data_IF_544407477946
#
_entry.id   IF_544407477946
#
_cell.length_a   1.000
_cell.length_b   1.000
_cell.length_c   1.000
_cell.angle_alpha   90.00
_cell.angle_beta   90.00
_cell.angle_gamma   90.00
#
_symmetry.space_group_name_H-M   'P 1'
#
loop_
_entity.id
_entity.type
_entity.pdbx_description
1 polymer ?
#
# COMPACT_ATOMS: atom_id res chain seq x y z
N UNK A 1 -31.30 8.90 6.19
CA UNK A 1 -30.37 9.98 5.21
C UNK A 1 -29.76 9.07 4.54
N UNK A 2 -29.85 9.66 3.05
CA UNK A 2 -28.75 8.65 2.11
C UNK A 2 -27.34 9.21 2.18
N UNK A 3 -26.99 8.49 2.38
CA UNK A 3 -25.49 8.79 2.32
C UNK A 3 -24.68 9.08 0.47
N UNK A 4 -25.06 10.49 0.58
CA UNK A 4 -24.24 10.41 -0.57
C UNK A 4 -23.01 11.58 -0.43
N UNK A 5 -22.54 10.45 -1.67
CA UNK A 5 -20.82 11.12 -2.48
C UNK A 5 -20.86 12.38 -2.64
N UNK A 6 -20.66 13.32 -2.17
CA UNK A 6 -20.17 14.82 -2.45
C UNK A 6 -18.73 15.25 -2.56
N UNK A 7 -18.13 15.39 -4.09
CA UNK A 7 -16.93 15.77 -4.02
C UNK A 7 -17.09 17.21 -3.87
N UNK A 8 -15.96 18.03 -3.14
CA UNK A 8 -16.19 19.16 -3.00
C UNK A 8 -14.61 20.06 -3.50
N UNK A 9 -14.59 20.50 -4.57
CA UNK A 9 -13.32 21.53 -4.82
C UNK A 9 -13.51 22.63 -3.87
N UNK A 10 -12.87 22.44 -2.48
CA UNK A 10 -11.77 23.65 -2.06
C UNK A 10 -11.00 24.61 -2.39
N UNK A 11 -11.33 25.63 -3.17
CA UNK A 11 -9.96 26.58 -2.96
C UNK A 11 -8.86 27.07 -1.63
N UNK A 12 -7.85 27.82 -1.73
CA UNK A 12 -7.37 28.09 -0.86
C UNK A 12 -7.79 27.99 0.64
N UNK A 13 -8.86 27.40 0.86
CA UNK A 13 -9.25 27.60 2.15
C UNK A 13 -9.06 26.69 3.51
N UNK A 14 -8.65 25.36 2.03
CA UNK A 14 -8.52 24.18 2.71
C UNK A 14 -7.63 23.27 3.31
N UNK A 15 -6.80 24.44 4.11
CA UNK A 15 -6.06 24.45 5.36
C UNK A 15 -6.62 24.88 6.47
N UNK A 16 -8.02 25.02 6.14
CA UNK A 16 -8.41 25.58 7.95
C UNK A 16 -9.33 24.51 8.42
N UNK A 17 -9.47 23.17 8.08
CA UNK A 17 -10.32 22.37 8.27
C UNK A 17 -9.70 20.84 8.68
N UNK A 18 -9.83 20.29 9.21
CA UNK A 18 -9.15 18.70 9.82
C UNK A 18 -9.87 17.53 9.52
N UNK A 19 -9.58 16.40 8.97
CA UNK A 19 -10.29 14.82 8.47
C UNK A 19 -11.76 14.46 9.09
N UNK A 20 -11.55 15.26 10.61
CA UNK A 20 -13.21 15.11 11.40
C UNK A 20 -13.75 16.04 11.17
N UNK A 21 -13.72 16.99 10.90
CA UNK A 21 -14.17 18.05 11.21
C UNK A 21 -15.47 18.18 9.87
N UNK A 22 -16.83 18.59 10.92
CA UNK A 22 -17.63 18.55 10.11
C UNK A 22 -18.25 19.88 9.13
N UNK A 23 -18.41 20.15 8.30
CA UNK A 23 -18.03 21.47 7.86
C UNK A 23 -19.63 21.06 7.08
N UNK A 24 -20.37 22.97 7.16
CA UNK A 24 -21.75 23.29 6.76
C UNK A 24 -21.02 24.16 5.69
N UNK A 25 -21.38 23.58 4.61
CA UNK A 25 -21.09 24.74 3.10
C UNK A 25 -22.25 24.78 2.19
N UNK A 26 -22.28 26.06 1.98
CA UNK A 26 -23.38 26.59 1.07
C UNK A 26 -22.46 26.97 -0.39
N UNK A 27 -23.21 25.97 -1.72
CA UNK A 27 -22.63 25.77 -3.06
C UNK A 27 -24.04 25.97 -3.96
N UNK A 28 -23.44 26.02 -5.02
CA UNK A 28 -23.96 25.63 -6.52
C UNK A 28 -23.41 24.11 -6.63
N UNK A 29 -24.74 23.10 -6.42
CA UNK A 29 -24.86 22.10 -7.02
C UNK A 29 -24.76 22.09 -8.28
N UNK A 30 -24.06 20.89 -8.31
CA UNK A 30 -23.57 20.39 -10.25
C UNK A 30 -24.03 18.74 -9.73
N UNK A 31 -24.37 18.13 -11.10
CA UNK A 31 -24.62 17.03 -11.52
C UNK A 31 -22.91 15.85 -11.02
N UNK A 32 -23.24 14.73 -10.23
CA UNK A 32 -22.08 14.57 -9.97
C UNK A 32 -21.21 13.78 -11.22
N UNK A 33 -20.03 13.87 -11.08
CA UNK A 33 -18.71 12.86 -11.71
C UNK A 33 -18.32 12.15 -11.48
N UNK A 34 -18.35 10.64 -12.35
CA UNK A 34 -17.75 9.11 -11.75
C UNK A 34 -18.72 8.61 -10.64
N UNK A 35 -17.67 8.58 -9.54
CA UNK A 35 -18.39 7.89 -8.06
C UNK A 35 -19.24 8.97 -7.31
N UNK A 36 -19.18 10.09 -7.54
CA UNK A 36 -19.88 11.20 -6.70
C UNK A 36 -21.23 11.70 -7.21
N UNK A 37 -22.26 11.24 -6.30
CA UNK A 37 -23.46 12.05 -6.36
C UNK A 37 -23.87 13.19 -6.90
N UNK A 38 -22.89 14.03 -6.05
CA UNK A 38 -22.84 15.95 -6.41
C UNK A 38 -21.68 16.61 -6.17
N UNK A 39 -21.47 17.15 -6.78
CA UNK A 39 -19.95 17.59 -7.57
C UNK A 39 -20.57 19.42 -6.81
N UNK A 40 -19.43 19.86 -5.41
CA UNK A 40 -19.96 21.23 -4.97
C UNK A 40 -18.79 22.05 -5.76
N UNK A 41 -18.97 22.78 -6.34
CA UNK A 41 -18.13 23.81 -7.18
C UNK A 41 -17.53 25.33 -6.40
N UNK A 42 -16.89 25.26 -5.54
CA UNK A 42 -16.36 27.04 -4.40
C UNK A 42 -17.47 27.30 -3.27
N UNK A 43 -17.80 25.90 -2.45
CA UNK A 43 -18.80 26.56 -1.93
C UNK A 43 -18.15 27.27 -0.72
N UNK A 44 -19.09 28.09 -0.14
CA UNK A 44 -18.51 28.58 0.88
C UNK A 44 -18.64 27.96 2.20
N UNK A 45 -17.63 27.86 3.26
CA UNK A 45 -17.81 27.29 4.33
C UNK A 45 -18.86 28.06 4.97
N UNK A 46 -19.54 27.55 5.94
CA UNK A 46 -20.25 28.52 6.77
C UNK A 46 -20.01 28.12 8.50
N UNK A 47 -20.10 26.64 8.64
CA UNK A 47 -19.28 26.62 9.76
C UNK A 47 -18.49 25.44 10.20
N UNK A 48 -17.25 25.22 10.36
CA UNK A 48 -16.45 24.33 10.63
C UNK A 48 -17.17 23.83 12.25
N UNK A 49 -17.61 22.25 12.94
CA UNK A 49 -17.43 22.08 14.31
C UNK A 49 -16.69 21.29 14.09
N UNK A 50 -15.76 20.61 15.31
CA UNK A 50 -14.99 19.65 15.64
C UNK A 50 -16.07 18.77 16.28
N UNK A 51 -15.18 17.29 15.89
CA UNK A 51 -15.91 16.20 16.70
C UNK A 51 -16.10 16.43 17.96
N UNK A 52 -17.12 16.09 18.71
CA UNK A 52 -16.95 15.47 19.98
C UNK A 52 -17.66 14.74 20.55
N UNK A 53 -16.70 13.35 21.14
CA UNK A 53 -15.92 13.79 21.66
C UNK A 53 -14.64 13.75 20.71
N UNK A 54 -13.81 14.02 20.97
CA UNK A 54 -12.43 14.67 20.19
C UNK A 54 -12.05 12.67 20.07
N UNK A 55 -11.82 12.35 18.64
CA UNK A 55 -11.15 11.54 17.64
C UNK A 55 -9.96 10.99 18.39
N UNK A 56 -9.71 10.06 19.45
CA UNK A 56 -8.21 9.78 19.82
C UNK A 56 -7.26 9.49 18.82
N UNK A 57 -7.88 8.16 18.09
CA UNK A 57 -6.70 8.42 16.75
C UNK A 57 -6.21 9.36 15.96
N UNK A 58 -7.23 9.95 15.69
CA UNK A 58 -6.90 11.33 15.26
C UNK A 58 -6.06 12.29 15.71
N UNK A 59 -5.99 12.21 16.77
CA UNK A 59 -5.47 13.21 17.73
C UNK A 59 -3.82 12.32 18.17
N UNK A 60 -3.77 11.07 17.91
CA UNK A 60 -2.54 9.90 18.25
C UNK A 60 -1.74 10.31 16.65
N UNK A 61 -2.49 10.26 15.81
CA UNK A 61 -1.93 10.21 14.00
C UNK A 61 -1.10 11.88 14.10
N UNK A 62 -2.36 12.85 14.37
CA UNK A 62 -1.23 14.15 14.48
C UNK A 62 -0.13 14.55 15.42
N UNK A 63 -0.35 13.76 16.67
CA UNK A 63 0.53 13.98 17.19
C UNK A 63 2.40 13.02 16.90
N UNK A 64 2.14 12.04 16.28
CA UNK A 64 3.08 11.18 15.42
C UNK A 64 3.56 12.48 14.52
N UNK A 65 2.93 12.85 13.68
CA UNK A 65 2.92 13.49 12.32
C UNK A 65 3.74 15.18 12.79
N UNK A 66 3.54 15.35 13.15
CA UNK A 66 3.67 16.78 13.92
C UNK A 66 5.23 16.60 14.91
N UNK A 67 5.47 15.33 15.79
CA UNK A 67 6.68 15.00 16.18
C UNK A 67 8.12 14.66 14.91
N UNK A 68 7.38 14.29 14.22
CA UNK A 68 7.99 13.66 12.53
C UNK A 68 8.54 15.02 12.18
N UNK A 69 7.70 16.25 11.65
CA UNK A 69 8.10 17.06 10.48
C UNK A 69 8.37 18.52 11.83
N UNK A 70 8.41 18.17 12.81
CA UNK A 70 9.72 19.13 13.72
C UNK A 70 11.34 18.43 13.71
N UNK A 71 11.19 17.44 13.37
CA UNK A 71 12.66 16.80 13.87
C UNK A 71 13.08 16.55 12.31
N UNK A 72 12.41 17.03 11.03
CA UNK A 72 12.66 16.83 9.76
C UNK A 72 12.75 17.81 9.18
N UNK A 73 13.47 18.73 8.93
CA UNK A 73 13.72 20.08 8.89
C UNK A 73 12.72 20.08 6.91
N UNK A 74 13.08 19.70 5.95
CA UNK A 74 12.85 19.52 4.80
C UNK A 74 11.61 18.57 4.36
N UNK A 75 10.53 19.61 3.76
CA UNK A 75 9.23 19.22 3.86
C UNK A 75 9.14 17.75 2.83
N UNK A 76 9.88 17.95 1.63
CA UNK A 76 9.66 16.34 1.34
C UNK A 76 9.98 15.23 1.57
N UNK A 77 10.88 15.53 2.31
CA UNK A 77 11.67 14.31 3.36
C UNK A 77 10.80 14.01 4.37
N UNK A 78 10.26 15.31 4.98
CA UNK A 78 8.84 15.00 6.25
C UNK A 78 7.43 14.21 5.38
N UNK A 79 7.41 14.50 4.09
CA UNK A 79 6.04 14.04 3.39
C UNK A 79 6.24 12.75 3.30
N UNK A 80 7.59 12.37 2.57
CA UNK A 80 8.04 11.10 2.02
C UNK A 80 7.77 10.24 3.14
N UNK A 81 8.44 10.40 4.38
CA UNK A 81 8.11 9.40 5.69
C UNK A 81 6.93 9.53 6.15
N UNK A 82 5.99 10.54 6.42
CA UNK A 82 4.70 10.49 6.82
C UNK A 82 4.11 9.78 5.92
N UNK A 83 4.40 9.71 4.59
CA UNK A 83 3.91 8.98 3.85
C UNK A 83 3.73 7.11 4.06
N UNK A 84 5.30 6.71 3.90
CA UNK A 84 5.82 5.36 4.36
C UNK A 84 5.04 4.91 5.80
N UNK A 85 5.23 5.83 6.69
CA UNK A 85 4.48 5.25 7.72
C UNK A 85 3.46 5.30 8.37
N UNK A 86 2.54 6.66 8.02
CA UNK A 86 1.18 6.89 8.33
C UNK A 86 0.14 6.59 6.75
N UNK A 87 0.60 6.38 5.74
CA UNK A 87 0.14 6.71 4.54
C UNK A 87 -0.48 8.03 4.33
N UNK A 88 -0.19 8.84 5.07
CA UNK A 88 -0.37 10.46 4.80
C UNK A 88 0.00 11.13 2.75
N UNK A 89 -0.78 11.44 2.85
CA UNK A 89 -0.77 11.84 1.18
C UNK A 89 -1.38 13.18 0.80
N UNK A 90 -1.75 14.13 2.28
CA UNK A 90 -2.25 15.04 2.29
C UNK A 90 -1.13 16.25 3.38
N UNK A 91 -0.65 17.45 1.97
CA UNK A 91 0.53 17.69 2.53
C UNK A 91 1.88 17.11 1.44
N UNK A 92 1.85 16.34 0.71
CA UNK A 92 2.87 15.68 -0.08
C UNK A 92 2.98 17.07 -1.26
N UNK A 93 3.80 17.36 -1.52
CA UNK A 93 3.89 18.43 -2.35
C UNK A 93 3.53 17.94 -3.95
N UNK A 94 2.97 18.16 -4.75
CA UNK A 94 2.29 17.52 -5.86
C UNK A 94 3.59 17.38 -6.90
N UNK A 95 5.18 18.11 -6.93
CA UNK A 95 6.22 17.56 -7.83
C UNK A 95 6.44 16.28 -7.73
N UNK A 96 6.88 15.69 -5.99
CA UNK A 96 6.99 14.66 -5.40
C UNK A 96 6.14 13.69 -5.90
N UNK A 97 4.49 13.68 -5.77
CA UNK A 97 3.36 13.24 -6.15
C UNK A 97 3.94 12.72 -7.71
N UNK A 98 3.85 13.55 -8.68
CA UNK A 98 4.20 13.22 -9.85
C UNK A 98 5.37 12.80 -10.36
N UNK A 99 6.59 12.84 -9.33
CA UNK A 99 8.13 11.66 -9.31
C UNK A 99 7.67 10.44 -9.32
N UNK A 100 6.88 10.30 -7.97
CA UNK A 100 6.83 8.85 -7.40
C UNK A 100 5.70 8.08 -8.78
N UNK A 101 4.93 8.94 -9.01
CA UNK A 101 3.95 8.27 -10.31
C UNK A 101 4.73 8.03 -11.25
N UNK A 102 5.83 8.93 -12.04
CA UNK A 102 6.57 8.88 -13.17
C UNK A 102 7.58 7.15 -12.57
N UNK A 103 8.05 7.56 -11.42
CA UNK A 103 8.99 6.09 -10.91
C UNK A 103 8.24 5.17 -10.72
N UNK A 104 6.61 4.92 -10.69
CA UNK A 104 6.11 3.79 -10.63
C UNK A 104 5.94 3.09 -8.74
N UNK A 105 6.10 4.18 -8.60
CA UNK A 105 6.24 4.18 -7.03
C UNK A 105 5.15 4.67 -5.89
N UNK A 106 4.27 5.23 -7.01
CA UNK A 106 2.91 5.60 -5.99
C UNK A 106 1.89 4.84 -4.89
N UNK A 107 2.44 3.64 -5.30
CA UNK A 107 1.51 2.62 -4.30
C UNK A 107 2.51 2.27 -3.00
N UNK A 108 3.61 2.57 -3.14
CA UNK A 108 4.86 2.20 -1.77
C UNK A 108 3.58 3.43 -1.21
N UNK A 109 3.97 4.67 -1.50
CA UNK A 109 3.47 5.54 -0.36
C UNK A 109 2.29 5.13 0.62
N UNK A 110 1.29 4.52 -0.27
CA UNK A 110 -0.16 4.27 0.28
C UNK A 110 0.79 3.65 1.67
N UNK A 111 0.00 3.66 3.08
CA UNK A 111 0.59 2.69 3.88
C UNK A 111 0.52 1.28 3.52
N UNK A 112 1.78 0.33 4.01
CA UNK A 112 1.34 -1.13 3.05
C UNK A 112 1.74 -2.18 3.88
N UNK A 113 1.47 -2.70 3.59
CA UNK A 113 1.21 -4.49 4.15
C UNK A 113 2.69 -4.74 4.68
N UNK A 114 3.66 -3.94 4.53
CA UNK A 114 5.56 -3.82 5.02
C UNK A 114 5.51 -3.48 6.71
N UNK A 115 4.62 -2.43 6.49
CA UNK A 115 4.29 -1.53 8.32
C UNK A 115 3.68 -3.05 9.23
N UNK A 116 2.62 -3.84 8.56
CA UNK A 116 2.03 -4.90 9.23
C UNK A 116 3.22 -5.94 9.59
N UNK A 117 3.75 -6.32 8.98
CA UNK A 117 4.96 -7.28 8.96
C UNK A 117 6.08 -6.99 9.89
N UNK A 118 6.60 -5.71 10.11
CA UNK A 118 7.40 -5.29 11.09
C UNK A 118 6.49 -5.29 12.13
N UNK A 119 5.09 -4.92 12.59
CA UNK A 119 4.24 -5.30 13.73
C UNK A 119 4.25 -6.55 14.21
N UNK A 120 3.84 -7.70 12.65
CA UNK A 120 3.54 -8.76 13.34
C UNK A 120 4.92 -9.15 13.77
N UNK A 121 5.96 -9.00 12.91
CA UNK A 121 7.37 -9.53 13.67
C UNK A 121 8.18 -9.14 15.05
N UNK A 122 8.20 -7.80 15.30
CA UNK A 122 7.84 -7.18 16.65
C UNK A 122 7.03 -7.84 18.14
N UNK A 123 6.19 -8.37 17.63
CA UNK A 123 5.24 -8.95 18.21
C UNK A 123 5.39 -10.21 18.49
N UNK A 124 5.66 -11.20 17.36
CA UNK A 124 6.18 -12.66 17.74
C UNK A 124 7.45 -12.70 18.33
N UNK A 125 8.42 -11.80 18.42
CA UNK A 125 9.92 -11.75 18.91
C UNK A 125 9.20 -11.44 20.56
N UNK A 126 9.14 -10.52 20.76
CA UNK A 126 8.70 -9.76 22.06
C UNK A 126 7.28 -10.79 23.12
N UNK A 127 6.91 -11.21 22.48
CA UNK A 127 5.59 -12.11 23.22
C UNK A 127 5.56 -13.61 23.14
N UNK A 128 6.73 -14.43 22.57
CA UNK A 128 6.85 -15.30 22.56
C UNK A 128 6.98 -16.26 23.65
N UNK A 129 7.69 -15.42 24.69
CA UNK A 129 8.30 -15.61 26.17
C UNK A 129 6.55 -15.72 26.72
N UNK A 130 5.61 -15.22 25.99
CA UNK A 130 4.27 -15.40 27.30
C UNK A 130 3.30 -17.00 26.86
N UNK A 131 2.92 -15.98 25.54
CA UNK A 131 2.36 -17.24 25.16
C UNK A 131 1.86 -17.33 23.33
N UNK A 132 1.44 -18.60 23.04
CA UNK A 132 0.90 -18.60 21.21
C UNK A 132 -0.83 -17.68 21.34
N UNK A 133 -0.89 -17.63 22.58
CA UNK A 133 -2.39 -16.78 22.14
C UNK A 133 -2.32 -15.13 22.56
N UNK A 134 -1.48 -15.14 23.20
CA UNK A 134 -0.75 -13.59 23.24
C UNK A 134 -0.08 -13.12 22.24
N UNK A 135 0.42 -14.09 21.27
CA UNK A 135 1.15 -13.56 19.81
C UNK A 135 0.04 -12.56 19.27
N UNK A 136 -0.72 -13.83 19.16
CA UNK A 136 -2.01 -13.59 17.99
C UNK A 136 -3.27 -12.62 18.30
N UNK A 137 -2.85 -12.24 20.15
CA UNK A 137 -4.05 -11.16 20.19
C UNK A 137 -3.27 -10.33 20.48
N UNK A 138 -2.18 -9.90 20.64
CA UNK A 138 -1.17 -8.64 20.72
C UNK A 138 -0.71 -8.45 19.32
N UNK A 139 -1.11 -9.39 18.61
CA UNK A 139 -0.49 -8.86 16.80
C UNK A 139 -1.64 -7.99 16.03
N UNK A 140 -2.73 -8.55 16.15
CA UNK A 140 -4.56 -8.10 16.19
C UNK A 140 -4.41 -7.29 16.41
N UNK A 141 -4.45 -6.63 17.75
CA UNK A 141 -4.49 -5.53 18.66
C UNK A 141 -3.86 -4.26 18.04
N UNK A 142 -2.13 -4.69 17.74
CA UNK A 142 -1.52 -3.62 17.38
C UNK A 142 -1.85 -3.57 15.88
N UNK A 143 -2.30 -4.91 15.17
CA UNK A 143 -2.41 -4.16 13.57
C UNK A 143 -3.61 -3.51 13.28
N UNK A 144 -4.45 -3.61 14.17
CA UNK A 144 -6.20 -2.99 14.34
C UNK A 144 -5.50 -1.58 14.70
N UNK A 145 -4.87 -1.39 15.89
CA UNK A 145 -4.50 0.19 16.62
C UNK A 145 -3.16 0.53 15.06
N UNK A 146 -2.63 0.01 14.53
CA UNK A 146 -2.00 0.53 13.28
C UNK A 146 -2.90 0.88 12.31
N UNK A 147 -3.84 0.36 11.82
CA UNK A 147 -5.05 0.80 10.66
C UNK A 147 -5.97 1.83 11.09
N UNK A 148 -6.34 1.95 12.43
CA UNK A 148 -6.96 3.27 13.14
C UNK A 148 -6.14 4.21 13.10
N UNK A 149 -4.98 4.31 13.32
CA UNK A 149 -3.96 5.44 13.20
C UNK A 149 -4.03 5.88 12.08
N UNK A 150 -3.14 4.96 10.77
CA UNK A 150 -2.66 5.24 9.81
C UNK A 150 -4.04 5.89 8.36
N UNK A 151 -4.96 5.25 9.07
CA UNK A 151 -6.61 5.34 8.37
C UNK A 151 -7.05 4.22 7.55
N UNK A 152 -7.65 4.08 6.96
CA UNK A 152 -8.74 2.64 6.48
C UNK A 152 -7.89 2.94 4.50
N UNK A 153 -7.25 3.00 4.33
CA UNK A 153 -6.72 2.43 3.10
C UNK A 153 -7.07 1.37 2.34
N UNK A 154 -7.57 0.89 1.21
CA UNK A 154 -8.00 -0.37 0.75
C UNK A 154 -6.76 -1.48 0.68
N UNK A 155 -5.75 -0.85 0.26
CA UNK A 155 -4.22 -2.12 0.61
C UNK A 155 -4.07 -3.08 2.03
N UNK A 156 -4.24 -1.09 2.78
CA UNK A 156 -3.59 -1.51 4.31
C UNK A 156 -4.66 -2.82 5.04
N UNK A 157 -6.09 -2.14 4.39
CA UNK A 157 -7.31 -3.39 5.19
C UNK A 157 -7.01 -4.68 4.91
N UNK A 158 -6.67 -5.00 3.33
CA UNK A 158 -6.18 -6.57 3.06
C UNK A 158 -4.95 -6.88 3.54
N UNK A 159 -4.26 -6.44 3.55
CA UNK A 159 -3.26 -6.79 3.98
C UNK A 159 -3.45 -6.84 5.44
N UNK A 160 -4.11 -6.28 6.14
CA UNK A 160 -4.54 -6.10 7.73
C UNK A 160 -4.94 -7.31 7.99
N UNK A 161 -6.32 -7.52 7.45
CA UNK A 161 -7.53 -8.81 6.69
C UNK A 161 -6.90 -9.99 6.96
N UNK A 162 -5.74 -10.35 5.71
CA UNK A 162 -4.52 -11.30 5.58
C UNK A 162 -3.95 -11.85 6.61
N UNK A 163 -3.12 -10.65 7.42
CA UNK A 163 -2.59 -10.89 8.66
C UNK A 163 -3.33 -11.32 9.81
N UNK A 164 -4.27 -10.99 9.78
CA UNK A 164 -5.04 -11.39 11.26
C UNK A 164 -5.39 -12.87 10.76
N UNK A 165 -6.27 -13.52 9.78
CA UNK A 165 -6.68 -14.61 9.20
C UNK A 165 -5.51 -15.30 9.10
N UNK A 166 -4.12 -14.96 8.67
CA UNK A 166 -2.80 -15.87 8.88
C UNK A 166 -2.86 -16.38 10.19
N UNK A 167 -2.73 -15.64 11.57
CA UNK A 167 -2.22 -15.48 12.49
C UNK A 167 -3.63 -16.14 13.28
N UNK A 168 -5.05 -15.98 13.08
CA UNK A 168 -5.46 -17.11 13.30
C UNK A 168 -5.84 -18.59 12.87
N UNK A 169 -5.49 -18.82 11.72
CA UNK A 169 -5.27 -19.89 11.26
C UNK A 169 -3.75 -20.40 11.76
N UNK A 170 -2.72 -20.18 12.18
CA UNK A 170 -1.50 -20.23 12.71
C UNK A 170 -1.66 -21.21 14.16
N UNK A 171 -2.23 -20.18 14.90
CA UNK A 171 -3.16 -20.41 16.20
C UNK A 171 -3.91 -22.03 16.42
N UNK A 172 -4.01 -22.06 15.29
CA UNK A 172 -4.92 -23.47 15.20
C UNK A 172 -4.07 -24.62 14.53
N UNK A 173 -2.64 -24.41 14.45
CA UNK A 173 -1.74 -25.05 13.59
C UNK A 173 -2.23 -25.42 12.27
N UNK A 174 -3.12 -24.47 11.61
CA UNK A 174 -3.52 -24.80 10.27
C UNK A 174 -2.51 -23.70 9.43
N UNK A 175 -2.51 -24.13 8.58
CA UNK A 175 -1.88 -23.29 7.34
C UNK A 175 -2.22 -23.12 6.41
N UNK A 176 -2.87 -22.11 6.00
CA UNK A 176 -3.95 -21.78 4.72
C UNK A 176 -3.52 -21.46 3.16
N UNK A 177 -4.03 -21.99 2.56
CA UNK A 177 -3.37 -21.57 1.01
C UNK A 177 -3.58 -20.15 0.35
N UNK A 178 -2.55 -19.83 0.08
CA UNK A 178 -2.90 -18.25 -0.62
C UNK A 178 -3.87 -17.65 -1.18
N UNK A 179 -4.46 -18.53 -2.44
CA UNK A 179 -5.59 -18.68 -2.78
C UNK A 179 -6.69 -18.84 -2.08
N UNK A 180 -6.71 -19.58 -1.55
CA UNK A 180 -8.26 -19.23 -0.29
C UNK A 180 -7.94 -18.41 0.72
N UNK A 181 -6.55 -17.72 1.27
CA UNK A 181 -6.89 -16.54 1.90
C UNK A 181 -7.54 -15.42 1.30
N UNK A 182 -6.89 -15.40 -0.09
CA UNK A 182 -7.02 -14.18 -1.10
C UNK A 182 -8.69 -14.15 -1.12
N UNK A 183 -9.37 -15.08 -1.18
CA UNK A 183 -10.40 -15.41 -1.46
C UNK A 183 -11.45 -14.94 -0.43
N UNK A 184 -11.13 -15.59 1.21
CA UNK A 184 -11.52 -15.13 2.26
C UNK A 184 -11.35 -13.49 2.77
N UNK A 185 -10.24 -13.00 2.17
CA UNK A 185 -10.21 -11.77 2.34
C UNK A 185 -10.93 -10.65 2.01
N UNK A 186 -11.14 -11.17 0.58
CA UNK A 186 -12.32 -10.41 -0.63
C UNK A 186 -13.36 -10.65 0.19
N UNK A 187 -13.84 -11.89 0.39
CA UNK A 187 -15.28 -11.91 1.07
C UNK A 187 -15.41 -10.84 1.84
N UNK A 188 -14.71 -10.96 3.34
CA UNK A 188 -14.44 -10.33 4.31
C UNK A 188 -14.48 -8.56 3.84
N UNK A 189 -13.87 -8.01 3.13
CA UNK A 189 -13.73 -7.25 3.13
C UNK A 189 -14.80 -6.15 1.85
N UNK A 190 -15.92 -7.09 0.99
CA UNK A 190 -16.96 -6.87 0.74
C UNK A 190 -17.80 -6.70 1.70
N UNK A 191 -17.91 -7.84 3.02
CA UNK A 191 -19.02 -7.92 4.06
C UNK A 191 -18.46 -6.33 5.25
N UNK A 192 -17.16 -6.74 5.85
CA UNK A 192 -17.23 -5.49 6.37
C UNK A 192 -17.05 -4.10 6.06
N UNK A 193 -16.06 -3.85 4.83
CA UNK A 193 -16.23 -2.36 3.93
C UNK A 193 -16.36 -2.41 2.43
N UNK A 194 -18.00 -2.18 2.64
CA UNK A 194 -18.80 -1.98 1.31
C UNK A 194 -18.02 -1.22 0.50
N UNK A 195 -17.80 -0.26 1.39
CA UNK A 195 -17.27 1.36 0.45
C UNK A 195 -15.68 1.60 -0.17
N UNK A 196 -15.43 0.46 0.37
CA UNK A 196 -13.83 0.39 0.34
C UNK A 196 -13.82 -0.45 -1.35
N UNK A 197 -15.07 -1.94 -1.11
CA UNK A 197 -15.01 -2.65 -1.71
C UNK A 197 -15.06 -2.21 -3.40
N UNK A 198 -14.39 -3.12 -4.14
CA UNK A 198 -14.09 -2.54 -5.96
C UNK A 198 -13.51 -1.20 -6.06
N UNK A 199 -12.95 -0.45 -4.61
CA UNK A 199 -12.37 0.76 -4.98
C UNK A 199 -11.26 0.52 -5.93
N UNK A 200 -10.37 1.85 -6.92
CA UNK A 200 -9.26 1.26 -7.69
C UNK A 200 -7.94 1.07 -6.45
N UNK A 201 -7.63 1.28 -5.24
CA UNK A 201 -7.08 0.83 -4.53
C UNK A 201 -7.00 -1.12 -4.01
N UNK A 202 -8.53 -1.26 -3.85
CA UNK A 202 -8.70 -2.54 -3.78
C UNK A 202 -8.25 -3.03 -4.88
N UNK A 203 -8.44 -2.78 -5.90
CA UNK A 203 -8.78 -3.65 -7.39
C UNK A 203 -7.08 -3.37 -7.58
N UNK A 204 -6.26 -2.71 -7.73
CA UNK A 204 -4.85 -3.06 -7.77
C UNK A 204 -4.03 -3.63 -6.76
N UNK A 205 -4.76 -3.69 -5.61
CA UNK A 205 -3.95 -4.75 -4.42
C UNK A 205 -4.51 -6.14 -4.74
N UNK A 206 -5.62 -6.29 -4.90
CA UNK A 206 -6.18 -7.81 -5.37
C UNK A 206 -5.44 -8.12 -6.54
N UNK A 207 -5.31 -7.23 -7.51
CA UNK A 207 -4.93 -7.59 -8.75
C UNK A 207 -2.88 -8.14 -8.86
N UNK A 208 -2.26 -7.36 -8.29
CA UNK A 208 -0.97 -7.31 -7.62
C UNK A 208 -1.07 -8.62 -7.18
N UNK A 209 -1.38 -9.02 -5.77
CA UNK A 209 -1.39 -10.47 -5.46
C UNK A 209 -1.78 -11.69 -6.09
N UNK A 210 -2.68 -11.29 -6.77
CA UNK A 210 -2.92 -12.66 -7.59
C UNK A 210 -1.91 -12.80 -8.77
N UNK A 211 -1.63 -11.49 -9.41
CA UNK A 211 -0.30 -11.76 -9.95
C UNK A 211 0.83 -12.30 -9.39
N UNK A 212 1.20 -12.18 -8.31
CA UNK A 212 2.40 -12.72 -7.64
C UNK A 212 2.17 -14.31 -7.32
N UNK A 213 0.85 -14.49 -7.26
CA UNK A 213 0.60 -15.49 -6.63
C UNK A 213 0.21 -17.31 -8.05
N UNK A 214 0.02 -16.35 -9.09
CA UNK A 214 -0.03 -17.17 -10.27
C UNK A 214 0.60 -16.82 -11.14
N UNK A 215 1.92 -15.80 -11.45
CA UNK A 215 2.50 -15.85 -12.28
C UNK A 215 4.44 -16.01 -11.71
N UNK A 216 4.34 -15.85 -10.47
CA UNK A 216 5.59 -15.78 -9.58
C UNK A 216 6.13 -17.23 -9.61
N UNK A 217 5.03 -18.38 -9.12
CA UNK A 217 5.87 -19.82 -8.84
C UNK A 217 6.26 -20.09 -10.65
N UNK A 218 5.66 -20.16 -11.37
CA UNK A 218 5.71 -20.72 -12.71
C UNK A 218 6.75 -19.74 -13.64
N UNK A 219 7.16 -18.63 -13.02
CA UNK A 219 8.18 -17.69 -13.29
C UNK A 219 9.79 -18.50 -12.80
N UNK A 220 9.93 -18.15 -11.27
CA UNK A 220 10.57 -19.01 -10.66
C UNK A 220 10.90 -20.01 -11.20
N UNK A 221 10.17 -21.27 -11.89
CA UNK A 221 10.71 -22.82 -12.12
C UNK A 221 11.26 -22.49 -13.53
N UNK A 222 10.30 -21.09 -14.28
CA UNK A 222 11.19 -21.55 -16.01
C UNK A 222 12.94 -20.62 -16.01
N UNK A 223 13.06 -19.71 -15.37
CA UNK A 223 14.02 -19.04 -14.91
C UNK A 223 15.46 -20.12 -13.89
N UNK A 224 14.86 -20.40 -12.90
CA UNK A 224 15.42 -21.55 -11.96
C UNK A 224 14.87 -23.21 -11.95
N UNK A 225 15.39 -23.52 -12.93
CA UNK A 225 14.56 -24.96 -12.98
C UNK A 225 15.49 -25.85 -11.92
N UNK A 226 16.28 -25.72 -11.52
CA UNK A 226 17.69 -26.50 -10.49
C UNK A 226 17.93 -25.47 -9.35
N UNK A 227 17.37 -24.62 -9.31
CA UNK A 227 18.28 -23.92 -8.12
C UNK A 227 17.10 -22.79 -7.39
N UNK A 228 17.36 -22.27 -6.20
CA UNK A 228 16.81 -20.97 -5.70
C UNK A 228 16.88 -19.79 -6.41
N UNK A 229 16.05 -18.64 -6.60
CA UNK A 229 16.41 -17.89 -6.92
C UNK A 229 17.31 -16.57 -6.05
N UNK A 230 17.99 -16.43 -6.60
CA UNK A 230 18.51 -15.16 -5.14
C UNK A 230 17.42 -14.33 -4.99
N UNK A 231 17.86 -13.62 -3.36
CA UNK A 231 17.51 -12.33 -3.01
C UNK A 231 16.31 -11.45 -4.14
N UNK A 232 17.79 -10.64 -4.69
CA UNK A 232 17.43 -10.20 -5.68
C UNK A 232 16.52 -10.77 -7.22
N UNK A 233 17.24 -11.57 -7.86
CA UNK A 233 16.36 -12.07 -8.73
C UNK A 233 14.77 -12.16 -8.15
N UNK A 234 14.31 -12.83 -6.72
CA UNK A 234 13.08 -12.88 -6.45
C UNK A 234 12.48 -11.51 -6.36
N UNK A 235 12.90 -10.83 -5.83
CA UNK A 235 12.31 -9.14 -6.16
C UNK A 235 12.01 -8.62 -7.21
N UNK A 236 13.21 -8.89 -8.23
CA UNK A 236 12.69 -8.75 -9.63
C UNK A 236 11.37 -9.39 -9.97
N UNK A 237 11.22 -10.91 -9.99
CA UNK A 237 10.55 -11.51 -10.55
C UNK A 237 9.14 -11.08 -9.67
N UNK A 238 9.32 -10.86 -8.13
CA UNK A 238 8.08 -10.43 -7.56
C UNK A 238 7.22 -9.20 -8.06
N UNK A 239 8.21 -7.94 -8.22
CA UNK A 239 7.82 -6.72 -9.28
C UNK A 239 7.33 -6.86 -10.57
N UNK A 240 7.93 -7.76 -11.32
CA UNK A 240 7.36 -8.26 -12.71
C UNK A 240 5.81 -8.51 -12.52
N UNK A 241 5.72 -9.68 -11.95
CA UNK A 241 4.53 -10.89 -11.44
C UNK A 241 3.37 -9.27 -11.41
N UNK A 242 3.64 -8.82 -10.05
CA UNK A 242 2.88 -7.79 -9.45
C UNK A 242 2.16 -6.64 -10.40
N UNK A 243 3.23 -5.71 -11.43
CA UNK A 243 3.21 -4.80 -12.75
C UNK A 243 2.66 -5.71 -13.60
N UNK A 244 3.14 -6.84 -14.00
CA UNK A 244 2.11 -7.03 -15.12
C UNK A 244 0.58 -7.62 -14.84
N UNK A 245 0.15 -7.74 -13.69
CA UNK A 245 -1.13 -7.79 -13.07
C UNK A 245 -1.87 -6.68 -13.33
N UNK A 246 -1.38 -5.74 -12.66
CA UNK A 246 -1.58 -4.22 -12.55
C UNK A 246 -1.72 -3.15 -14.08
N UNK A 247 -0.83 -3.91 -14.53
CA UNK A 247 -0.55 -2.78 -15.97
C UNK A 247 -1.82 -2.86 -16.56
N UNK A 248 -3.35 -3.40 -17.11
CA UNK A 248 -4.63 -3.31 -17.44
C UNK A 248 -5.18 -2.10 -16.85
N UNK A 249 -5.03 -2.33 -15.62
CA UNK A 249 -6.36 -1.01 -14.61
C UNK A 249 -5.34 0.25 -14.33
N UNK A 250 -3.90 0.04 -14.24
CA UNK A 250 -2.73 1.53 -14.16
C UNK A 250 -3.00 2.16 -15.59
N UNK A 251 -3.55 1.47 -17.22
CA UNK A 251 -3.87 2.11 -17.87
C UNK A 251 -5.20 2.40 -18.14
N UNK A 252 -6.03 1.88 -17.88
CA UNK A 252 -7.50 2.49 -17.90
C UNK A 252 -7.65 3.15 -16.78
N UNK A 253 -7.39 3.63 -15.51
CA UNK A 253 -7.08 4.50 -14.10
C UNK A 253 -6.27 5.74 -14.81
N UNK A 254 -4.91 5.58 -14.76
CA UNK A 254 -3.90 6.46 -14.91
C UNK A 254 -3.73 6.75 -16.42
N UNK A 255 -3.41 6.25 -17.43
CA UNK A 255 -3.57 6.55 -18.85
C UNK A 255 -1.72 6.47 -19.13
N UNK A 256 -1.03 5.61 -18.43
CA UNK A 256 0.03 5.93 -18.22
C UNK A 256 1.20 4.48 -17.89
N UNK A 257 2.32 4.37 -18.24
CA UNK A 257 2.87 2.87 -17.96
C UNK A 257 4.28 3.09 -17.43
N UNK A 258 4.63 3.19 -15.85
CA UNK A 258 5.75 2.94 -15.76
C UNK A 258 6.97 2.35 -16.08
N UNK A 259 7.96 2.57 -17.04
CA UNK A 259 8.96 1.68 -17.53
C UNK A 259 9.77 1.33 -16.64
N UNK A 260 10.37 2.36 -15.90
CA UNK A 260 11.73 2.16 -14.48
C UNK A 260 10.89 1.88 -13.50
N UNK A 261 9.72 1.30 -13.25
CA UNK A 261 9.04 1.32 -11.95
C UNK A 261 9.52 0.10 -11.51
N UNK A 262 10.33 -1.17 -12.01
CA UNK A 262 10.68 -2.24 -11.62
C UNK A 262 12.14 -1.86 -10.66
N UNK A 263 13.06 -1.14 -11.63
CA UNK A 263 14.73 -0.67 -11.15
C UNK A 263 14.03 0.39 -9.71
N UNK A 264 13.26 1.42 -10.24
CA UNK A 264 12.65 2.26 -8.88
C UNK A 264 12.37 1.09 -7.48
N UNK A 265 11.73 0.01 -7.82
CA UNK A 265 11.21 -0.59 -6.57
C UNK A 265 12.38 -1.42 -6.12
N UNK A 266 13.32 -1.79 -7.14
CA UNK A 266 14.54 -2.87 -6.49
C UNK A 266 15.41 -2.35 -5.68
N UNK A 267 15.53 -0.42 -5.80
CA UNK A 267 16.42 0.01 -5.12
C UNK A 267 15.78 0.74 -3.64
N UNK A 268 14.24 1.14 -4.07
CA UNK A 268 13.55 1.87 -2.51
C UNK A 268 13.56 1.00 -1.41
N UNK A 269 12.38 -0.11 -2.24
CA UNK A 269 12.12 -1.13 -1.57
C UNK A 269 12.60 -1.94 -0.19
N UNK A 270 14.59 -2.10 -0.36
CA UNK A 270 14.92 -2.32 0.48
C UNK A 270 15.21 -1.38 1.41
N UNK A 271 14.85 0.05 1.14
CA UNK A 271 15.15 1.20 2.01
C UNK A 271 13.88 1.42 2.72
N UNK A 272 12.50 0.96 2.35
CA UNK A 272 11.74 1.47 3.24
C UNK A 272 11.24 0.98 4.83
N UNK A 273 12.21 -0.43 5.02
CA UNK A 273 11.77 -0.80 6.19
C UNK A 273 12.89 -0.14 7.03
N UNK A 274 14.39 0.17 6.62
CA UNK A 274 14.73 1.28 7.57
C UNK A 274 14.03 2.18 7.54
N UNK A 275 13.29 3.02 6.51
CA UNK A 275 13.07 4.23 6.88
C UNK A 275 11.72 3.96 7.94
N UNK A 276 10.86 3.18 7.80
CA UNK A 276 9.98 3.03 8.88
C UNK A 276 10.05 3.26 10.26
N UNK A 277 10.88 2.40 10.33
CA UNK A 277 11.24 1.83 11.86
C UNK A 277 12.20 3.29 12.38
N UNK A 278 13.51 3.90 11.59
CA UNK A 278 13.72 5.35 11.72
C UNK A 278 12.40 6.09 12.56
N UNK A 279 11.85 6.29 11.31
CA UNK A 279 10.50 7.53 11.27
C UNK A 279 9.68 7.12 12.75
N UNK A 280 8.68 5.62 12.44
CA UNK A 280 8.77 5.60 13.74
C UNK A 280 9.21 5.69 15.35
N UNK A 281 10.34 5.40 15.62
CA UNK A 281 11.37 6.45 16.75
C UNK A 281 11.03 7.96 16.83
N UNK A 282 11.25 8.55 15.53
CA UNK A 282 11.03 9.99 15.75
C UNK A 282 9.49 10.31 16.31
N UNK A 283 8.58 9.59 15.35
CA UNK A 283 7.40 10.13 15.56
C UNK A 283 6.86 9.83 17.32
N UNK A 284 7.53 8.84 18.06
CA UNK A 284 6.87 8.62 18.86
C UNK A 284 7.56 10.05 20.24
N UNK A 285 8.57 10.50 19.78
CA UNK A 285 9.09 11.44 20.41
C UNK A 285 10.64 11.44 20.89
N UNK A 286 11.26 10.27 20.32
CA UNK A 286 12.63 10.10 20.40
C UNK A 286 13.40 10.69 19.94
N UNK A 287 14.01 12.09 20.24
CA UNK A 287 14.88 12.85 19.21
C UNK A 287 16.30 12.37 19.86
N UNK A 288 16.62 11.36 19.10
CA UNK A 288 18.43 11.22 19.08
C UNK A 288 18.88 11.98 17.46
N UNK A 289 19.73 12.54 17.76
CA UNK A 289 20.23 13.42 16.86
C UNK A 289 21.18 12.24 15.51
N UNK A 290 21.46 10.91 16.00
CA UNK A 290 22.12 10.39 14.89
C UNK A 290 21.51 9.41 14.47
N UNK A 291 19.58 9.28 14.83
CA UNK A 291 18.63 8.81 14.11
C UNK A 291 18.15 9.55 13.28
N UNK A 292 17.90 11.06 13.85
CA UNK A 292 17.44 11.92 12.72
C UNK A 292 18.60 12.17 12.03
N UNK A 293 19.87 12.36 11.62
CA UNK A 293 20.80 11.77 10.33
C UNK A 293 20.68 10.51 9.78
N UNK A 294 20.81 9.63 10.29
CA UNK A 294 20.59 8.43 9.70
C UNK A 294 19.02 8.45 8.47
N UNK A 295 18.29 8.90 9.22
CA UNK A 295 16.67 9.08 8.37
C UNK A 295 16.88 10.24 7.29
N UNK A 296 17.58 11.19 7.76
CA UNK A 296 17.66 12.48 6.78
C UNK A 296 18.09 11.62 5.18
N UNK A 297 19.47 11.12 6.15
CA UNK A 297 20.26 10.52 4.77
C UNK A 297 19.50 9.41 3.70
N UNK A 298 18.63 8.88 4.53
CA UNK A 298 18.24 7.90 3.95
C UNK A 298 17.00 8.27 2.83
N UNK A 299 16.23 9.20 3.38
CA UNK A 299 15.14 10.08 2.82
C UNK A 299 15.70 10.94 1.27
N UNK A 300 16.97 11.34 1.89
CA UNK A 300 17.11 11.89 0.84
C UNK A 300 17.87 11.23 -0.35
N UNK A 301 18.63 10.02 -0.19
CA UNK A 301 18.55 8.98 -1.05
C UNK A 301 17.60 8.89 -2.34
N UNK A 302 16.59 8.29 -1.36
CA UNK A 302 15.26 8.27 -1.97
C UNK A 302 14.53 9.20 -2.84
N UNK A 303 14.50 10.65 -2.09
CA UNK A 303 14.26 11.18 -2.83
C UNK A 303 15.07 11.54 -4.52
N UNK A 304 16.08 11.67 -4.60
CA UNK A 304 17.14 11.68 -5.29
C UNK A 304 16.88 10.33 -6.41
N UNK A 305 16.83 9.36 -6.03
CA UNK A 305 16.16 8.27 -7.18
C UNK A 305 15.28 8.50 -7.82
N UNK A 306 14.32 8.71 -6.76
CA UNK A 306 12.87 8.99 -7.77
C UNK A 306 13.18 9.95 -8.74
N UNK A 307 13.66 11.02 -8.58
CA UNK A 307 13.33 12.54 -8.79
C UNK A 307 14.66 12.58 -10.27
N UNK A 308 15.67 11.84 -10.41
CA UNK A 308 16.27 11.09 -11.22
C UNK A 308 15.78 10.32 -12.43
N UNK A 309 14.86 9.35 -11.68
CA UNK A 309 13.83 8.26 -12.75
C UNK A 309 13.12 9.36 -13.45
N UNK A 310 12.38 10.01 -12.75
CA UNK A 310 11.06 11.12 -13.20
C UNK A 310 11.63 12.11 -14.55
N UNK A 311 13.35 11.98 -13.85
CA UNK A 311 13.63 13.42 -15.25
C UNK A 311 13.92 12.17 -16.35
N UNK A 312 13.80 11.54 -16.41
CA UNK A 312 14.18 10.64 -17.65
C UNK A 312 12.94 10.13 -18.52
N UNK A 313 13.27 10.96 -20.00
CA UNK A 313 11.66 11.37 -20.65
C UNK A 313 10.94 9.85 -20.81
N UNK A 314 11.67 8.80 -21.45
CA UNK A 314 10.74 7.06 -21.23
C UNK A 314 10.52 6.78 -20.73
N UNK A 315 10.93 7.12 -18.91
CA UNK A 315 10.65 6.81 -17.89
C UNK A 315 8.99 6.07 -17.77
N UNK A 316 8.38 6.29 -18.29
CA UNK A 316 6.70 6.37 -18.85
C UNK A 316 6.50 6.80 -19.84
N UNK A 317 5.28 5.84 -20.59
CA UNK A 317 4.51 5.92 -21.62
C UNK A 317 3.75 5.98 -21.03
N UNK A 318 2.57 7.05 -22.14
CA UNK A 318 1.38 7.58 -22.05
C UNK A 318 0.54 7.22 -23.28
N UNK A 319 -0.06 6.53 -23.15
CA UNK A 319 -1.08 5.82 -23.46
C UNK A 319 -2.46 6.85 -23.79
N UNK A 320 -2.74 7.08 -25.04
CA UNK A 320 -4.24 7.60 -25.28
C UNK A 320 -5.25 6.15 -24.60
N UNK A 321 -6.14 7.12 -23.71
CA UNK A 321 -7.60 6.19 -22.82
C UNK A 321 -8.27 5.52 -23.91
N UNK A 322 -8.37 4.19 -24.60
CA UNK A 322 -9.09 3.36 -25.12
C UNK A 322 -9.31 3.02 -24.04
N UNK A 323 -11.12 2.92 -24.11
CA UNK A 323 -11.80 1.77 -22.72
C UNK A 323 -11.55 0.76 -22.90
N UNK A 324 -11.78 0.07 -24.12
CA UNK A 324 -10.97 -1.16 -24.78
C UNK A 324 -10.21 -1.84 -24.82
N UNK A 325 -9.12 -1.32 -24.76
CA UNK A 325 -7.63 -1.62 -24.95
C UNK A 325 -7.35 -2.19 -23.29
N UNK A 326 -7.52 -2.14 -22.43
CA UNK A 326 -7.10 -3.06 -20.81
C UNK A 326 -8.02 -4.12 -21.24
N UNK A 327 -8.95 -3.99 -21.24
CA UNK A 327 -9.77 -5.81 -21.54
C UNK A 327 -8.57 -6.42 -22.46
N UNK A 328 -8.66 -6.00 -23.60
CA UNK A 328 -6.99 -6.89 -24.46
C UNK A 328 -6.39 -7.02 -23.94
N UNK A 329 -5.79 -6.06 -23.00
CA UNK A 329 -4.27 -6.34 -22.00
C UNK A 329 -3.96 -7.61 -21.50
N UNK A 330 -4.93 -7.94 -20.72
CA UNK A 330 -5.29 -9.52 -20.26
C UNK A 330 -4.81 -10.82 -20.74
N UNK A 331 -5.42 -10.13 -22.25
CA UNK A 331 -5.16 -11.59 -23.06
C UNK A 331 -3.93 -12.05 -23.06
N UNK A 332 -2.67 -11.50 -23.58
CA UNK A 332 -1.47 -11.95 -23.50
C UNK A 332 -0.76 -12.25 -21.96
N UNK A 333 -1.38 -11.67 -20.51
CA UNK A 333 -1.15 -12.03 -19.50
C UNK A 333 -1.35 -13.47 -19.58
N UNK A 334 -2.45 -13.67 -19.75
CA UNK A 334 -3.34 -15.34 -19.53
C UNK A 334 -2.49 -16.18 -20.65
N UNK A 335 -2.22 -15.41 -21.58
CA UNK A 335 -1.52 -16.24 -22.78
C UNK A 335 -0.13 -16.87 -22.44
N UNK A 336 0.66 -15.67 -21.46
CA UNK A 336 2.12 -15.59 -21.24
C UNK A 336 1.88 -16.86 -19.48
N UNK A 337 0.90 -16.42 -18.99
CA UNK A 337 0.74 -17.31 -18.15
C UNK A 337 0.54 -19.31 -18.18
N UNK A 338 -0.48 -19.25 -19.66
CA UNK A 338 -0.60 -20.52 -19.66
C UNK A 338 0.83 -21.01 -20.55
N UNK A 339 1.57 -20.42 -21.11
CA UNK A 339 2.69 -20.68 -22.01
C UNK A 339 3.57 -21.37 -20.64
N UNK A 340 3.72 -20.32 -19.99
CA UNK A 340 4.88 -20.83 -18.08
C UNK A 340 3.72 -21.85 -18.28
N UNK A 341 2.72 -22.31 -17.70
CA UNK A 341 2.32 -23.33 -16.87
C UNK A 341 2.75 -24.50 -17.76
N UNK A 342 2.52 -24.47 -19.15
CA UNK A 342 2.20 -25.91 -20.22
C UNK A 342 4.16 -25.89 -20.00
N UNK A 343 4.96 -24.75 -19.97
CA UNK A 343 6.46 -25.48 -19.79
C UNK A 343 6.85 -26.10 -19.30
N UNK A 344 6.80 -25.22 -18.32
CA UNK A 344 7.11 -25.90 -16.38
C UNK A 344 6.19 -26.66 -15.97
N UNK A 345 5.24 -27.31 -16.35
CA UNK A 345 4.53 -27.99 -16.21
C UNK A 345 4.13 -28.29 -14.63
N UNK A 346 4.15 -26.84 -14.52
CA UNK A 346 3.85 -26.20 -12.80
C UNK A 346 2.57 -26.39 -12.57
N UNK A 347 2.32 -27.61 -11.11
CA UNK A 347 1.36 -27.91 -10.32
C UNK A 347 0.80 -27.43 -9.60
N UNK A 348 -0.32 -26.08 -9.45
CA UNK A 348 -0.15 -25.45 -8.20
C UNK A 348 -1.35 -26.45 -6.83
N UNK A 349 -0.60 -27.41 -6.47
CA UNK A 349 -1.26 -28.37 -5.96
C UNK A 349 -0.47 -28.20 -4.33
N UNK A 350 -0.81 -28.28 -3.68
CA UNK A 350 -0.37 -27.96 -2.15
C UNK A 350 1.06 -29.28 -2.05
N UNK A 351 2.11 -29.08 -2.11
CA UNK A 351 3.10 -30.42 -1.84
C UNK A 351 3.13 -30.14 -0.15
N UNK A 352 2.00 -30.64 0.39
CA UNK A 352 1.91 -31.09 1.59
C UNK A 352 3.15 -32.08 1.88
N UNK A 353 4.73 -31.06 2.38
CA UNK A 353 6.21 -31.53 3.22
C UNK A 353 6.26 -29.92 3.02
N UNK A 354 6.73 -30.60 4.95
CA UNK A 354 6.55 -28.91 5.70
C UNK A 354 7.57 -27.92 5.90
N UNK A 355 8.85 -28.11 4.60
CA UNK A 355 10.09 -27.44 4.50
C UNK A 355 9.77 -26.36 3.72
N UNK A 356 8.93 -25.58 2.65
CA UNK A 356 8.88 -24.88 1.75
C UNK A 356 8.03 -23.74 1.98
N UNK A 357 7.29 -23.97 2.69
CA UNK A 357 6.12 -22.23 2.93
C UNK A 357 6.44 -21.19 3.68
N UNK A 358 7.60 -21.61 4.55
CA UNK A 358 8.07 -20.76 5.76
C UNK A 358 8.74 -19.46 4.84
N UNK A 359 9.19 -19.31 3.54
CA UNK A 359 9.86 -18.63 2.32
C UNK A 359 9.28 -17.42 2.41
N UNK A 360 7.91 -18.03 1.84
CA UNK A 360 7.23 -17.12 0.83
C UNK A 360 6.46 -16.66 2.01
N UNK A 361 5.99 -16.76 3.06
CA UNK A 361 5.60 -15.96 4.01
C UNK A 361 6.29 -14.88 4.39
N UNK A 362 7.67 -14.55 3.87
CA UNK A 362 8.10 -13.09 4.17
C UNK A 362 8.53 -12.52 3.54
N UNK A 363 8.31 -13.11 1.95
CA UNK A 363 7.53 -12.08 0.88
C UNK A 363 6.72 -11.92 0.79
N UNK A 364 5.57 -12.37 1.39
CA UNK A 364 4.26 -12.04 1.03
C UNK A 364 3.70 -10.89 2.17
N UNK A 365 4.65 -10.34 3.15
CA UNK A 365 4.27 -9.69 4.09
C UNK A 365 5.23 -8.41 3.54
N UNK A 366 5.72 -8.09 2.29
CA UNK A 366 6.17 -6.70 2.00
C UNK A 366 5.08 -6.49 1.19
#
# INVERSE_FOLDING_TARGET
MQNSQVYVKLGDTAERFEKSDKLTLKGKALDGFGYYDLYLWHPEIISISKPNPPDLFLNMRQGLSNNLREQITDPDRAALALGFLLGEKSGMPEELTQALRAAGLAHVVVASGFALSIITNFAKKYLKFVSRFAIVVGSILLIVCFVLVSGFSASLLRAGLATCCSLVFWYFGRQMHPARLLAYVAALSAGLFPEKFLSLGWQLSFASYAGILLLLPPLEKYFYPNHRPSYIATMVLVSISAQLSCLPLSIYNFGSIPLLGILSNLIITPLIAPTMALALFLAIGCNFAPIVMCLDKILQLQISVINYVAQIPWATIQIENNQWLYLFLYVPIVGIWLLLKWRTKYDYRPRYGLEKTQDYGKIFLC
#
